data_IF_497754701242
#
_entry.id   IF_497754701242
#
_cell.length_a   1.000
_cell.length_b   1.000
_cell.length_c   1.000
_cell.angle_alpha   90.00
_cell.angle_beta   90.00
_cell.angle_gamma   90.00
#
_symmetry.space_group_name_H-M   'P 1'
#
loop_
_entity.id
_entity.type
_entity.pdbx_description
1 polymer ?
#
# COMPACT_ATOMS: atom_id res chain seq x y z
N UNK A 1 -10.36 41.83 -39.53
CA UNK A 1 -9.48 43.20 -39.50
C UNK A 1 -8.56 42.28 -38.21
N UNK A 2 -7.24 43.44 -38.39
CA UNK A 2 -6.38 42.84 -37.50
C UNK A 2 -6.31 43.74 -36.20
N UNK A 3 -5.90 43.18 -34.90
CA UNK A 3 -5.75 43.97 -33.73
C UNK A 3 -4.90 43.31 -32.83
N UNK A 4 -3.48 43.17 -32.78
CA UNK A 4 -2.39 42.61 -32.18
C UNK A 4 -2.22 43.55 -31.46
N UNK A 5 -1.67 43.66 -29.95
CA UNK A 5 -1.26 44.26 -29.43
C UNK A 5 0.13 43.87 -28.64
N UNK A 6 0.83 44.45 -28.70
CA UNK A 6 2.21 44.37 -28.55
C UNK A 6 2.86 44.50 -27.03
N UNK A 7 4.10 44.46 -26.21
CA UNK A 7 4.91 44.71 -25.38
C UNK A 7 3.66 44.82 -23.86
N UNK A 8 4.48 45.08 -22.87
CA UNK A 8 5.54 45.11 -22.18
C UNK A 8 6.73 44.05 -21.83
N UNK A 9 8.04 43.97 -22.04
CA UNK A 9 8.95 43.79 -21.22
C UNK A 9 9.53 44.49 -20.05
N UNK A 10 9.42 44.11 -18.51
CA UNK A 10 9.93 44.72 -17.82
C UNK A 10 11.34 43.79 -16.53
N UNK A 11 12.34 43.68 -17.41
CA UNK A 11 13.56 42.51 -16.53
C UNK A 11 14.14 44.02 -15.35
N UNK A 12 14.04 42.96 -14.17
CA UNK A 12 14.70 43.91 -13.28
C UNK A 12 15.42 43.10 -12.65
N UNK A 13 16.87 42.88 -12.72
CA UNK A 13 18.09 41.86 -12.00
C UNK A 13 18.07 42.94 -11.04
N UNK A 14 18.29 42.85 -9.94
CA UNK A 14 18.95 43.43 -8.57
C UNK A 14 20.14 42.64 -8.11
N UNK A 15 20.85 42.96 -8.29
CA UNK A 15 22.30 42.06 -7.77
C UNK A 15 22.96 43.25 -6.98
N UNK A 16 24.02 43.02 -5.77
CA UNK A 16 24.81 44.03 -4.90
C UNK A 16 24.23 43.20 -3.74
N UNK A 17 25.16 43.35 -2.38
CA UNK A 17 26.50 43.27 -2.11
C UNK A 17 27.03 42.42 -1.08
N UNK A 18 27.61 42.08 -0.73
CA UNK A 18 28.53 41.02 0.05
C UNK A 18 28.75 42.12 1.50
N UNK A 19 28.69 41.16 2.87
CA UNK A 19 29.55 41.87 3.71
C UNK A 19 30.55 40.54 4.21
N UNK A 20 31.63 41.20 4.82
CA UNK A 20 32.91 39.81 5.21
C UNK A 20 33.34 39.25 6.04
N UNK A 21 34.18 38.00 6.01
CA UNK A 21 34.27 37.38 7.32
C UNK A 21 35.21 38.40 8.25
N UNK A 22 34.91 37.78 9.46
CA UNK A 22 36.51 38.29 10.63
C UNK A 22 36.68 36.91 10.99
N UNK A 23 38.29 36.97 10.76
CA UNK A 23 38.98 36.00 11.50
C UNK A 23 39.41 36.16 12.84
N UNK A 24 40.19 35.07 13.91
CA UNK A 24 40.19 33.68 14.17
C UNK A 24 40.87 33.60 15.27
N UNK A 25 40.75 32.51 16.24
CA UNK A 25 41.99 32.23 17.08
C UNK A 25 41.51 30.77 17.11
N UNK A 26 42.73 30.25 17.47
CA UNK A 26 42.76 28.73 17.30
C UNK A 26 43.15 27.93 18.65
N UNK A 27 43.13 26.89 18.58
CA UNK A 27 43.40 25.81 19.70
C UNK A 27 42.92 24.31 18.99
N UNK A 28 44.38 23.93 18.59
CA UNK A 28 44.27 22.10 18.38
C UNK A 28 44.81 21.17 19.56
N UNK A 29 43.88 20.25 19.18
CA UNK A 29 44.58 19.19 19.73
C UNK A 29 43.21 17.67 19.33
N UNK A 30 43.80 16.62 19.03
CA UNK A 30 43.01 15.59 19.11
C UNK A 30 42.89 14.77 20.55
N UNK A 31 41.93 14.07 20.75
CA UNK A 31 42.74 13.09 21.85
C UNK A 31 41.22 11.65 21.10
N UNK A 32 42.00 10.12 20.44
CA UNK A 32 41.07 9.31 20.04
C UNK A 32 40.03 8.38 21.09
N UNK A 33 39.30 7.81 20.77
CA UNK A 33 38.83 6.80 21.46
C UNK A 33 39.49 5.34 22.03
N UNK A 34 39.11 4.84 22.72
CA UNK A 34 39.66 3.63 23.41
C UNK A 34 38.70 2.87 24.17
N UNK A 35 38.45 1.26 23.62
CA UNK A 35 37.75 0.53 24.23
C UNK A 35 37.39 -0.87 23.59
N UNK A 36 38.38 -1.47 24.29
CA UNK A 36 38.99 -3.25 24.43
C UNK A 36 38.16 -3.84 23.59
N UNK A 37 39.50 -4.64 22.56
CA UNK A 37 39.40 -5.87 21.92
C UNK A 37 40.35 -6.88 22.52
N UNK A 38 39.96 -7.99 22.93
CA UNK A 38 40.76 -8.86 23.33
C UNK A 38 40.97 -9.85 22.03
N UNK A 39 42.51 -9.86 22.63
CA UNK A 39 43.80 -11.15 21.63
C UNK A 39 42.87 -12.56 21.71
N UNK A 40 42.73 -13.14 20.15
CA UNK A 40 43.83 -14.08 19.81
C UNK A 40 44.30 -14.42 18.53
N UNK A 41 45.72 -15.28 18.04
CA UNK A 41 46.29 -15.44 17.07
C UNK A 41 45.64 -16.16 16.46
N UNK A 42 46.19 -16.21 15.22
CA UNK A 42 46.79 -17.40 13.96
C UNK A 42 46.20 -18.40 13.55
N UNK A 43 46.30 -18.83 12.78
CA UNK A 43 47.01 -18.75 11.47
C UNK A 43 46.31 -18.87 9.77
N UNK A 44 47.77 -18.56 9.11
CA UNK A 44 47.62 -19.14 7.96
C UNK A 44 46.87 -19.33 6.80
N UNK A 45 46.65 -19.22 5.27
CA UNK A 45 46.56 -19.97 3.82
C UNK A 45 45.89 -20.80 3.44
N UNK A 46 45.54 -20.52 1.74
CA UNK A 46 46.20 -19.84 0.82
C UNK A 46 44.87 -20.81 -0.28
N UNK A 47 44.70 -19.61 -0.89
CA UNK A 47 44.44 -19.52 -2.41
C UNK A 47 44.29 -21.13 -3.48
N UNK A 48 43.05 -20.73 -4.12
CA UNK A 48 43.18 -21.33 -5.64
C UNK A 48 42.52 -22.20 -6.30
N UNK A 49 41.87 -22.22 -7.29
CA UNK A 49 41.43 -22.68 -8.98
C UNK A 49 40.60 -24.20 -8.86
N UNK A 50 40.38 -24.86 -9.67
CA UNK A 50 39.64 -24.69 -10.69
C UNK A 50 38.76 -25.75 -11.23
N UNK A 51 37.42 -25.61 -11.94
CA UNK A 51 37.26 -26.91 -12.90
C UNK A 51 37.01 -27.92 -12.46
N UNK A 52 36.14 -29.41 -13.23
CA UNK A 52 35.27 -28.86 -14.68
C UNK A 52 34.40 -30.37 -14.04
N UNK A 53 33.02 -29.63 -14.94
CA UNK A 53 32.24 -29.94 -15.85
C UNK A 53 32.11 -31.61 -15.62
N UNK A 54 30.79 -32.52 -15.91
CA UNK A 54 29.97 -33.60 -16.35
C UNK A 54 30.34 -35.05 -16.14
N UNK A 55 29.39 -35.58 -16.35
CA UNK A 55 28.72 -36.96 -17.04
C UNK A 55 28.93 -38.00 -16.40
N UNK A 56 27.78 -39.22 -15.87
CA UNK A 56 27.09 -39.38 -16.92
C UNK A 56 27.16 -41.46 -15.73
N UNK A 57 26.10 -42.10 -16.16
CA UNK A 57 25.81 -43.53 -16.47
C UNK A 57 25.63 -44.34 -15.34
N UNK A 58 24.75 -45.56 -15.23
CA UNK A 58 23.85 -46.19 -15.71
C UNK A 58 22.76 -47.05 -14.89
N UNK A 59 21.60 -47.14 -14.96
CA UNK A 59 20.79 -48.82 -14.32
C UNK A 59 20.53 -48.78 -13.19
N UNK A 60 19.51 -49.89 -12.79
CA UNK A 60 18.69 -50.12 -13.31
C UNK A 60 16.62 -50.29 -12.79
N UNK A 61 16.49 -50.73 -13.19
CA UNK A 61 15.16 -51.94 -12.33
C UNK A 61 13.72 -51.46 -11.37
N UNK A 62 12.71 -51.89 -11.60
CA UNK A 62 11.70 -52.37 -12.65
C UNK A 62 10.38 -51.70 -12.45
N UNK A 63 9.30 -51.68 -13.52
CA UNK A 63 8.01 -52.46 -13.79
C UNK A 63 7.01 -52.38 -12.69
N UNK A 64 5.79 -52.03 -12.21
CA UNK A 64 4.72 -51.92 -13.13
C UNK A 64 3.52 -51.99 -12.97
N UNK A 65 2.41 -51.75 -13.46
CA UNK A 65 1.42 -51.30 -14.70
C UNK A 65 0.44 -51.09 -14.32
N UNK A 66 -0.38 -50.37 -15.19
CA UNK A 66 -1.90 -50.46 -15.65
C UNK A 66 -3.37 -50.06 -14.76
N UNK A 67 -4.57 -49.17 -15.45
CA UNK A 67 -5.83 -48.82 -15.00
C UNK A 67 -6.42 -50.40 -14.99
N UNK A 68 -8.06 -49.59 -14.81
CA UNK A 68 -8.89 -49.18 -15.56
C UNK A 68 -10.37 -49.23 -14.49
N UNK A 69 -10.92 -48.07 -14.78
CA UNK A 69 -12.81 -48.30 -14.43
C UNK A 69 -13.73 -48.04 -13.47
N UNK A 70 -14.02 -46.48 -13.72
CA UNK A 70 -15.57 -46.65 -13.94
C UNK A 70 -16.39 -47.57 -12.32
N UNK A 71 -17.24 -46.47 -12.00
CA UNK A 71 -18.98 -46.21 -11.64
C UNK A 71 -19.46 -45.61 -10.84
N UNK A 72 -20.57 -44.87 -10.98
CA UNK A 72 -21.01 -43.69 -9.95
C UNK A 72 -22.19 -43.87 -8.93
N UNK A 73 -22.04 -43.34 -8.05
CA UNK A 73 -23.34 -43.83 -7.61
C UNK A 73 -23.61 -42.42 -6.84
N UNK A 74 -24.77 -42.06 -7.47
CA UNK A 74 -25.51 -40.79 -7.01
C UNK A 74 -26.08 -40.82 -5.40
N UNK A 75 -25.96 -39.74 -4.86
CA UNK A 75 -26.77 -39.60 -3.81
C UNK A 75 -27.71 -38.66 -3.43
N UNK A 76 -28.76 -38.00 -4.02
CA UNK A 76 -29.44 -37.19 -3.58
C UNK A 76 -29.72 -36.83 -2.48
N UNK A 77 -29.07 -35.76 -1.55
CA UNK A 77 -29.78 -35.41 0.20
C UNK A 77 -30.02 -34.32 -0.28
N UNK A 78 -31.55 -34.07 -0.30
CA UNK A 78 -32.14 -32.77 -0.24
C UNK A 78 -31.79 -32.29 1.18
N UNK A 79 -30.99 -30.87 1.40
CA UNK A 79 -31.21 -30.16 2.34
C UNK A 79 -30.98 -28.93 2.07
N UNK A 80 -32.17 -28.06 2.95
CA UNK A 80 -32.91 -26.43 2.99
C UNK A 80 -32.20 -25.69 1.52
N UNK A 81 -33.01 -25.12 0.93
CA UNK A 81 -32.49 -23.67 0.29
C UNK A 81 -33.33 -23.04 1.68
N UNK A 82 -32.26 -22.83 1.99
CA UNK A 82 -31.77 -21.31 3.39
C UNK A 82 -32.26 -20.41 2.55
N UNK A 83 -33.20 -19.89 2.46
CA UNK A 83 -33.88 -18.38 1.60
C UNK A 83 -33.84 -17.46 2.67
N UNK A 84 -32.36 -17.12 2.38
CA UNK A 84 -31.45 -16.18 2.97
C UNK A 84 -32.09 -14.91 2.61
N UNK A 85 -32.95 -14.20 3.34
CA UNK A 85 -33.53 -12.83 2.69
C UNK A 85 -32.13 -12.04 2.28
N UNK A 86 -32.18 -11.82 1.11
CA UNK A 86 -30.47 -10.91 0.28
C UNK A 86 -31.56 -9.40 1.21
N UNK A 87 -30.75 -9.19 2.39
CA UNK A 87 -30.80 -8.21 3.00
C UNK A 87 -29.68 -7.42 1.63
N UNK A 88 -30.74 -6.30 0.85
CA UNK A 88 -29.82 -4.96 -0.19
C UNK A 88 -28.69 -4.61 0.61
N UNK A 89 -27.65 -4.80 1.55
CA UNK A 89 -27.15 -4.07 2.04
C UNK A 89 -25.60 -3.50 0.95
N UNK A 90 -25.48 -2.61 1.14
CA UNK A 90 -24.53 -1.78 0.29
C UNK A 90 -23.46 -2.66 0.69
N UNK A 91 -22.58 -2.95 1.76
CA UNK A 91 -21.64 -3.99 1.78
C UNK A 91 -21.74 -5.06 2.92
N UNK A 92 -20.69 -6.34 2.23
CA UNK A 92 -21.65 -7.87 3.19
C UNK A 92 -20.20 -8.11 2.98
N UNK A 93 -19.97 -9.92 3.87
CA UNK A 93 -18.86 -10.27 3.73
C UNK A 93 -18.45 -10.87 2.06
N UNK A 94 -19.73 -11.07 1.68
CA UNK A 94 -19.41 -11.54 0.02
C UNK A 94 -18.72 -10.54 -0.73
N UNK A 95 -19.16 -9.67 -0.51
CA UNK A 95 -18.51 -8.11 -1.30
C UNK A 95 -17.20 -8.09 -0.77
N UNK A 96 -17.08 -8.53 0.64
CA UNK A 96 -15.43 -8.45 1.12
C UNK A 96 -14.14 -9.21 0.21
N UNK A 97 -15.16 -10.51 0.39
CA UNK A 97 -14.07 -11.79 -0.71
C UNK A 97 -14.20 -11.44 -1.69
N UNK A 98 -15.06 -10.56 -2.89
CA UNK A 98 -14.64 -10.35 -3.97
C UNK A 98 -13.68 -9.06 -3.96
N UNK A 99 -13.74 -7.77 -3.05
CA UNK A 99 -12.65 -7.02 -3.05
C UNK A 99 -11.04 -7.48 -2.24
N UNK A 100 -11.33 -8.55 -1.74
CA UNK A 100 -9.84 -9.24 -1.41
C UNK A 100 -9.52 -9.64 -2.67
N UNK A 101 -10.05 -10.86 -3.35
CA UNK A 101 -9.70 -11.02 -4.57
C UNK A 101 -9.22 -10.23 -5.47
N UNK A 102 -9.77 -8.94 -6.12
CA UNK A 102 -10.01 -8.23 -6.54
C UNK A 102 -8.34 -7.57 -6.39
N UNK A 103 -8.33 -7.11 -5.04
CA UNK A 103 -7.14 -6.51 -4.84
C UNK A 103 -5.44 -7.13 -4.66
N UNK A 104 -5.95 -8.68 -4.61
CA UNK A 104 -4.99 -9.67 -4.69
C UNK A 104 -4.17 -10.06 -6.66
N UNK A 105 -5.46 -9.95 -7.67
CA UNK A 105 -5.38 -9.84 -8.92
C UNK A 105 -4.69 -8.40 -9.24
N UNK A 106 -5.25 -7.36 -8.51
CA UNK A 106 -4.92 -5.98 -9.05
C UNK A 106 -3.56 -5.61 -8.76
N UNK A 107 -3.60 -6.20 -7.47
CA UNK A 107 -1.82 -5.63 -7.11
C UNK A 107 -0.57 -6.38 -8.00
N UNK A 108 -0.72 -8.05 -8.96
CA UNK A 108 -0.05 -8.55 -9.10
C UNK A 108 0.02 -8.17 -10.60
N UNK A 109 -1.25 -7.31 -10.88
CA UNK A 109 -1.12 -6.81 -12.41
C UNK A 109 -0.16 -5.42 -12.27
N UNK A 110 0.26 -4.65 -11.11
CA UNK A 110 0.97 -3.84 -10.38
C UNK A 110 1.86 -3.45 -10.57
N UNK A 111 2.05 -5.49 -10.14
CA UNK A 111 3.84 -5.76 -9.41
C UNK A 111 4.08 -5.43 -7.93
N UNK A 112 2.71 -5.12 -7.13
CA UNK A 112 2.42 -4.52 -5.76
C UNK A 112 1.80 -5.64 -5.03
N UNK A 113 1.90 -5.71 -3.56
CA UNK A 113 1.45 -6.86 -2.70
C UNK A 113 0.52 -5.84 -1.83
N UNK A 114 -0.87 -6.15 -1.85
CA UNK A 114 -1.50 -5.43 -1.54
C UNK A 114 -2.44 -6.22 0.15
N UNK A 115 -2.13 -5.58 1.58
CA UNK A 115 -2.27 -6.58 2.18
C UNK A 115 -4.04 -5.77 2.75
N UNK A 116 -4.70 -6.38 3.36
CA UNK A 116 -6.15 -5.47 4.05
C UNK A 116 -5.91 -5.03 5.59
N UNK A 117 -6.50 -4.74 6.26
CA UNK A 117 -6.19 -3.06 7.03
C UNK A 117 -8.02 -2.72 7.46
N UNK A 118 -8.02 -2.40 8.96
CA UNK A 118 -8.94 -2.03 9.41
C UNK A 118 -9.01 -1.82 11.04
N UNK A 119 -10.07 -1.54 12.17
CA UNK A 119 -10.15 -0.76 13.01
C UNK A 119 -9.01 -2.25 13.87
N UNK A 120 -7.87 -1.54 15.00
CA UNK A 120 -7.48 -2.70 15.44
C UNK A 120 -6.34 -3.34 14.49
N UNK A 121 -6.38 -3.17 13.60
CA UNK A 121 -5.18 -4.36 12.39
C UNK A 121 -4.63 -3.02 11.43
N UNK A 122 -3.67 -2.04 11.88
CA UNK A 122 -3.08 -1.05 11.23
C UNK A 122 -2.33 -1.37 10.19
N UNK A 123 -1.91 -0.66 8.98
CA UNK A 123 -0.90 -0.44 8.56
C UNK A 123 -0.43 1.36 9.00
N UNK A 124 1.35 0.78 8.99
CA UNK A 124 2.12 2.34 9.20
C UNK A 124 2.56 2.91 8.50
N UNK A 125 1.69 3.60 7.90
CA UNK A 125 2.43 4.80 6.66
C UNK A 125 3.61 5.91 7.53
N UNK A 126 4.36 5.69 7.54
CA UNK A 126 5.46 6.95 7.96
C UNK A 126 5.50 7.30 8.79
N UNK A 127 5.03 6.21 9.88
CA UNK A 127 4.98 6.58 11.32
C UNK A 127 3.00 6.80 11.67
N UNK A 128 2.13 7.06 10.63
CA UNK A 128 0.52 7.36 10.84
C UNK A 128 0.48 6.10 11.05
N UNK A 129 -0.89 5.10 12.05
CA UNK A 129 -1.05 4.38 12.16
C UNK A 129 -2.71 4.20 11.28
N UNK A 130 -2.83 3.44 10.34
CA UNK A 130 -4.38 3.64 9.45
C UNK A 130 -5.17 2.14 9.27
N UNK A 131 -6.22 2.37 9.69
CA UNK A 131 -7.24 3.60 9.51
C UNK A 131 -7.21 4.16 11.08
N UNK A 132 -7.42 3.51 12.24
CA UNK A 132 -7.55 4.00 13.26
C UNK A 132 -7.16 5.53 13.99
N UNK A 133 -5.73 5.77 13.24
CA UNK A 133 -5.32 6.77 13.57
C UNK A 133 -6.55 8.39 12.96
N UNK A 134 -6.81 8.45 11.58
CA UNK A 134 -7.84 8.93 11.64
C UNK A 134 -9.46 8.78 11.47
N UNK A 135 -9.62 7.71 12.33
CA UNK A 135 -11.03 7.18 12.62
C UNK A 135 -10.81 7.41 14.11
N UNK A 136 -9.69 7.54 15.04
CA UNK A 136 -10.06 7.94 16.21
C UNK A 136 -9.50 9.06 16.49
N UNK A 137 -9.41 10.10 15.76
CA UNK A 137 -8.21 11.13 15.91
C UNK A 137 -7.16 11.37 16.47
N UNK A 138 -6.39 10.32 16.30
CA UNK A 138 -5.05 10.06 17.25
C UNK A 138 -4.18 11.16 16.87
N UNK A 139 -3.50 11.74 18.21
CA UNK A 139 -2.76 12.82 17.86
C UNK A 139 -3.47 14.15 17.38
N UNK A 140 -4.71 13.96 16.90
CA UNK A 140 -5.39 14.88 16.00
C UNK A 140 -5.29 14.87 14.64
N UNK A 141 -4.93 14.02 14.35
CA UNK A 141 -5.17 13.71 12.49
C UNK A 141 -6.03 13.48 12.26
N UNK A 142 -6.40 13.72 10.88
CA UNK A 142 -7.77 13.63 10.33
C UNK A 142 -7.59 13.98 8.94
N UNK A 143 -8.73 12.75 8.32
CA UNK A 143 -8.95 12.25 6.95
C UNK A 143 -9.20 13.81 6.34
N UNK A 144 -8.81 14.10 4.96
CA UNK A 144 -9.57 15.47 4.45
C UNK A 144 -9.31 14.65 2.60
N UNK A 145 -10.84 15.83 1.81
CA UNK A 145 -10.51 14.85 1.06
C UNK A 145 -10.44 16.51 0.23
N UNK A 146 -9.81 17.04 -0.53
CA UNK A 146 -9.18 18.34 -1.18
C UNK A 146 -8.95 19.72 -0.56
N UNK A 147 -8.27 19.09 0.73
CA UNK A 147 -8.00 19.92 2.10
C UNK A 147 -8.70 20.16 2.88
N UNK A 148 -9.93 19.45 2.33
CA UNK A 148 -11.76 19.50 3.70
C UNK A 148 -11.93 18.20 4.46
N UNK A 149 -11.76 18.45 5.25
CA UNK A 149 -12.08 17.39 6.59
C UNK A 149 -13.43 16.89 6.36
N UNK A 150 -13.34 15.75 6.03
CA UNK A 150 -14.27 14.48 5.49
C UNK A 150 -14.72 13.72 6.91
N UNK A 151 -15.76 13.78 7.11
CA UNK A 151 -16.72 12.28 8.43
C UNK A 151 -16.73 11.08 7.77
N UNK A 152 -15.76 10.42 8.34
CA UNK A 152 -15.14 8.80 7.94
C UNK A 152 -15.43 8.15 8.86
N UNK A 153 -16.07 6.93 9.15
CA UNK A 153 -16.53 6.53 9.62
C UNK A 153 -16.29 4.82 9.42
N UNK A 154 -16.10 3.73 9.86
CA UNK A 154 -15.98 2.07 9.39
C UNK A 154 -17.46 1.99 9.70
N UNK A 155 -17.47 1.31 8.46
CA UNK A 155 -19.44 0.76 8.27
C UNK A 155 -19.22 -1.05 8.03
N UNK A 156 -19.67 -1.63 8.23
CA UNK A 156 -19.91 -3.03 8.01
C UNK A 156 -20.73 -3.91 7.33
N UNK A 157 -21.89 -2.60 7.07
CA UNK A 157 -23.19 -2.49 6.01
C UNK A 157 -22.77 -1.92 4.70
N UNK A 158 -21.97 -0.38 5.02
CA UNK A 158 -21.38 -0.03 4.02
C UNK A 158 -22.63 1.79 4.35
N UNK A 159 -23.64 1.53 5.02
CA UNK A 159 -24.16 2.81 5.51
C UNK A 159 -23.84 3.30 6.02
N UNK A 160 -23.39 4.81 6.25
CA UNK A 160 -23.82 5.56 7.71
C UNK A 160 -24.68 6.91 6.89
N UNK A 161 -24.74 7.79 8.28
CA UNK A 161 -25.99 8.56 8.82
C UNK A 161 -25.57 9.56 6.94
N UNK A 162 -24.49 10.33 7.47
CA UNK A 162 -23.49 11.38 6.83
C UNK A 162 -22.16 10.73 6.37
N UNK A 163 -21.69 11.56 5.13
CA UNK A 163 -19.91 11.22 4.96
C UNK A 163 -19.32 9.94 4.56
N UNK A 164 -18.47 9.34 4.48
CA UNK A 164 -17.60 8.29 4.04
C UNK A 164 -17.57 7.12 4.60
N UNK A 165 -18.58 5.81 4.33
CA UNK A 165 -18.84 4.66 5.02
C UNK A 165 -17.74 4.12 4.68
N UNK A 166 -16.34 3.57 5.33
CA UNK A 166 -15.17 2.59 5.39
C UNK A 166 -15.29 1.47 5.46
N UNK A 167 -15.17 0.81 4.31
CA UNK A 167 -15.85 -0.54 4.07
C UNK A 167 -14.52 -1.56 4.25
N UNK A 168 -13.14 -0.67 3.96
CA UNK A 168 -11.75 -1.72 4.03
C UNK A 168 -10.72 -0.80 3.22
N UNK A 169 -9.82 -1.29 4.08
CA UNK A 169 -8.50 -0.59 3.50
C UNK A 169 -7.32 -1.79 3.18
N UNK A 170 -6.91 -0.81 2.47
CA UNK A 170 -5.80 -1.83 1.50
C UNK A 170 -4.08 -0.69 1.42
N UNK A 171 -2.99 -1.74 1.41
CA UNK A 171 -2.02 -1.24 1.48
C UNK A 171 -0.51 -2.54 1.02
N UNK A 172 0.26 -1.48 0.25
CA UNK A 172 1.74 -1.99 0.05
C UNK A 172 2.66 -1.50 1.00
N UNK A 173 2.51 -0.97 1.57
CA UNK A 173 3.49 -0.19 2.85
C UNK A 173 4.71 -0.91 3.38
N UNK A 174 4.08 -2.16 3.61
CA UNK A 174 4.40 -3.33 4.24
C UNK A 174 5.42 -3.68 2.98
N UNK A 175 5.34 -4.14 2.14
CA UNK A 175 5.75 -5.17 1.45
C UNK A 175 6.78 -3.87 0.25
N UNK A 176 6.52 -3.00 0.14
CA UNK A 176 6.84 -2.06 -0.80
C UNK A 176 8.68 -1.61 -0.04
N UNK A 177 9.13 -2.35 -1.08
CA UNK A 177 10.51 -1.65 -0.14
C UNK A 177 11.54 -0.66 -0.91
N UNK A 178 12.83 -0.17 -0.39
CA UNK A 178 13.59 1.12 -0.85
C UNK A 178 12.62 2.25 -0.86
N UNK A 179 12.84 3.31 -1.64
CA UNK A 179 12.32 4.37 -2.14
C UNK A 179 11.10 4.14 -3.02
N UNK A 180 10.31 2.95 -3.10
CA UNK A 180 9.13 3.08 -3.76
C UNK A 180 8.08 4.02 -2.85
N UNK A 181 7.18 4.44 -3.41
CA UNK A 181 6.27 4.98 -2.87
C UNK A 181 5.33 4.29 -2.43
N UNK A 182 4.70 4.39 -1.38
CA UNK A 182 3.34 3.51 -0.19
C UNK A 182 2.33 4.12 -1.03
N UNK A 183 1.17 3.05 -1.44
CA UNK A 183 0.01 3.87 -1.08
C UNK A 183 -1.10 3.29 -0.16
N UNK A 184 -1.84 3.55 0.21
CA UNK A 184 -3.22 3.55 1.12
C UNK A 184 -4.36 3.61 0.21
N UNK A 185 -4.72 2.69 0.29
CA UNK A 185 -6.51 2.64 -0.23
C UNK A 185 -7.80 2.42 0.23
N UNK A 186 -8.38 3.52 0.55
CA UNK A 186 -10.02 3.79 1.25
C UNK A 186 -10.74 3.13 0.16
N UNK A 187 -11.36 2.39 0.87
CA UNK A 187 -12.93 1.79 -0.39
C UNK A 187 -13.96 2.38 0.89
N UNK A 188 -14.47 3.35 0.40
CA UNK A 188 -15.37 4.08 0.85
C UNK A 188 -17.09 4.18 0.45
N UNK A 189 -18.16 4.03 0.64
CA UNK A 189 -19.47 4.54 0.36
C UNK A 189 -19.92 5.52 0.52
N UNK A 190 -19.93 6.80 0.26
CA UNK A 190 -20.86 7.84 0.49
C UNK A 190 -22.56 8.22 -0.30
N UNK A 191 -23.43 8.20 0.68
CA UNK A 191 -24.77 7.84 -0.19
C UNK A 191 -25.14 6.68 -1.00
N UNK A 192 -24.51 5.66 -0.78
CA UNK A 192 -24.85 4.70 -1.37
C UNK A 192 -23.80 4.50 -2.97
N UNK A 193 -22.97 5.56 -3.08
CA UNK A 193 -21.60 5.67 -3.54
C UNK A 193 -21.05 5.32 -3.53
N UNK A 194 -20.39 4.22 -4.44
CA UNK A 194 -18.71 3.74 -4.44
C UNK A 194 -17.97 4.45 -4.44
N UNK A 195 -16.96 5.00 -3.72
CA UNK A 195 -15.68 5.55 -4.04
C UNK A 195 -14.09 5.01 -3.66
N UNK A 196 -13.48 5.26 -4.71
CA UNK A 196 -11.76 4.76 -4.04
C UNK A 196 -11.51 5.65 -4.00
N UNK A 197 -10.82 6.09 -2.45
CA UNK A 197 -9.50 7.33 -2.20
C UNK A 197 -8.57 6.82 -1.89
N UNK A 198 -7.21 7.49 -2.30
CA UNK A 198 -5.89 6.83 -2.00
C UNK A 198 -5.09 7.91 -1.28
N UNK A 199 -4.34 8.16 -0.67
CA UNK A 199 -2.91 8.53 -0.42
C UNK A 199 -1.72 7.77 -0.22
N UNK A 200 -0.39 8.51 -0.59
CA UNK A 200 0.84 8.13 -0.71
C UNK A 200 1.74 9.01 0.34
N UNK A 201 1.15 10.23 0.98
CA UNK A 201 1.90 11.10 1.54
C UNK A 201 2.78 10.99 2.86
N UNK A 202 3.96 11.14 2.70
CA UNK A 202 5.27 10.75 3.52
C UNK A 202 5.71 11.68 4.33
N UNK A 203 4.72 12.67 4.35
CA UNK A 203 5.21 13.52 5.10
C UNK A 203 4.32 14.54 6.35
N UNK A 204 4.42 14.97 7.19
CA UNK A 204 2.92 15.65 8.20
C UNK A 204 2.76 16.88 7.75
N UNK A 205 1.88 17.38 8.12
CA UNK A 205 1.32 19.04 7.91
C UNK A 205 1.03 19.96 8.73
N UNK A 206 1.00 20.87 8.97
CA UNK A 206 1.00 21.54 10.23
C UNK A 206 -0.45 21.62 10.70
N UNK A 207 -1.70 21.45 10.10
CA UNK A 207 -3.10 20.41 10.53
C UNK A 207 -2.91 19.29 10.85
N UNK A 208 -1.99 18.43 10.61
CA UNK A 208 -2.37 17.13 10.91
C UNK A 208 -3.52 16.42 10.28
N UNK A 209 -3.84 16.64 8.90
CA UNK A 209 -4.39 16.41 7.78
C UNK A 209 -3.62 15.19 7.03
N UNK A 210 -4.32 13.92 7.06
CA UNK A 210 -3.96 12.81 5.77
C UNK A 210 -4.55 13.31 4.45
N UNK A 211 -4.03 13.85 3.51
CA UNK A 211 -4.86 13.62 2.55
C UNK A 211 -5.41 12.87 1.53
N UNK A 212 -6.05 12.43 1.77
CA UNK A 212 -6.86 11.49 0.34
C UNK A 212 -7.61 12.44 -0.74
N UNK A 213 -7.45 11.31 -1.76
CA UNK A 213 -7.52 12.18 -2.90
C UNK A 213 -8.68 10.81 -3.76
N UNK A 214 -9.55 11.28 -4.79
CA UNK A 214 -9.91 9.68 -5.60
C UNK A 214 -9.20 9.40 -6.27
N UNK A 215 -8.97 7.79 -6.33
CA UNK A 215 -8.01 7.37 -7.14
C UNK A 215 -8.30 7.57 -8.92
N UNK A 216 -7.38 7.81 -9.14
CA UNK A 216 -7.16 7.94 -11.16
C UNK A 216 -7.31 6.35 -11.60
N UNK A 217 -6.86 5.38 -11.50
CA UNK A 217 -6.88 4.13 -11.77
C UNK A 217 -8.72 3.71 -11.63
N UNK A 218 -8.90 3.54 -13.18
CA UNK A 218 -10.03 3.32 -13.55
C UNK A 218 -10.41 2.13 -13.27
N UNK A 219 -9.44 0.93 -12.93
CA UNK A 219 -9.69 -0.30 -13.11
C UNK A 219 -10.18 -0.63 -11.15
N UNK A 220 -9.83 0.26 -10.62
CA UNK A 220 -9.95 0.30 -8.57
C UNK A 220 -11.22 1.18 -8.84
N UNK A 221 -11.77 1.99 -9.91
CA UNK A 221 -13.24 2.31 -9.60
C UNK A 221 -14.26 1.90 -10.10
N UNK A 222 -14.11 0.92 -10.92
CA UNK A 222 -15.19 -0.01 -11.26
C UNK A 222 -15.18 -0.80 -11.15
N UNK A 223 -13.83 -1.75 -10.59
CA UNK A 223 -14.27 -3.24 -9.93
C UNK A 223 -14.72 -3.30 -8.58
N UNK A 224 -14.43 -1.43 -7.98
CA UNK A 224 -15.63 -1.50 -6.83
C UNK A 224 -16.56 -1.24 -6.79
N UNK A 225 -17.23 -0.61 -7.86
CA UNK A 225 -18.51 -0.25 -7.96
C UNK A 225 -19.12 -1.65 -8.90
N UNK A 226 -18.40 -2.12 -9.33
CA UNK A 226 -19.11 -3.88 -9.74
C UNK A 226 -19.49 -4.89 -8.41
N UNK A 227 -18.67 -4.65 -7.66
CA UNK A 227 -18.59 -5.11 -6.31
C UNK A 227 -19.76 -4.66 -5.54
N UNK A 228 -20.17 -3.48 -4.86
CA UNK A 228 -20.60 -2.81 -4.45
C UNK A 228 -22.24 -2.66 -4.75
N UNK A 229 -22.42 -3.30 -6.57
CA UNK A 229 -23.49 -3.23 -7.42
C UNK A 229 -24.26 -4.70 -7.63
N UNK A 230 -23.20 -5.34 -7.39
CA UNK A 230 -23.51 -6.89 -7.66
C UNK A 230 -23.37 -7.01 -9.02
N UNK A 231 -22.43 -6.30 -10.04
CA UNK A 231 -22.77 -6.67 -11.55
C UNK A 231 -21.12 -6.91 -12.39
#
# INVERSE_FOLDING_TARGET
MKKTVMFCLVLSTVLLAACQQTKKATAQSSKAAESSIAVTKESSSKASSESSTTNSTTSSSTSSTTTNSTSSTDTSSSTATETTTVSNLLWSADKSNQLASFMASWGQTMGQSYQAYGPGNNVNLYGLQLPDGVLNHMNGWQATVANTPISLTWSENGEVPSGYGLVAVYSDAQTQSGQKTRHVYFFTIEGGTPKVLVTSQNQGNPNNYLELRETDNQELKNGFSQIVTGQ
#
